data_IF_521462791439
#
_entry.id   IF_521462791439
#
_cell.length_a   1.000
_cell.length_b   1.000
_cell.length_c   1.000
_cell.angle_alpha   90.00
_cell.angle_beta   90.00
_cell.angle_gamma   90.00
#
_symmetry.space_group_name_H-M   'P 1'
#
loop_
_entity.id
_entity.type
_entity.pdbx_description
1 polymer ?
#
# COMPACT_ATOMS: atom_id res chain seq x y z
N UNK A 1 14.13 -26.13 -5.35
CA UNK A 1 14.31 -25.17 -5.43
C UNK A 1 13.45 -23.84 -5.89
N UNK A 2 13.21 -22.97 -5.18
CA UNK A 2 12.25 -21.96 -5.23
C UNK A 2 12.02 -21.44 -6.84
N UNK A 3 10.90 -20.76 -7.64
CA UNK A 3 11.00 -20.73 -8.94
C UNK A 3 11.19 -19.04 -8.22
N UNK A 4 11.44 -18.06 -9.80
CA UNK A 4 11.20 -16.96 -9.82
C UNK A 4 10.20 -16.03 -9.14
N UNK A 5 8.88 -16.90 -9.88
CA UNK A 5 7.84 -16.59 -9.72
C UNK A 5 6.88 -16.87 -8.31
N UNK A 6 7.34 -17.71 -7.60
CA UNK A 6 7.54 -17.92 -6.25
C UNK A 6 7.98 -16.86 -5.26
N UNK A 7 9.37 -16.65 -5.61
CA UNK A 7 9.72 -16.06 -4.88
C UNK A 7 9.31 -13.76 -5.27
N UNK A 8 8.65 -13.92 -5.93
CA UNK A 8 8.06 -12.43 -6.41
C UNK A 8 6.61 -12.34 -5.55
N UNK A 9 5.81 -13.75 -5.71
CA UNK A 9 4.92 -13.68 -4.91
C UNK A 9 5.33 -13.74 -3.24
N UNK A 10 6.01 -14.70 -2.77
CA UNK A 10 6.23 -14.23 -1.39
C UNK A 10 7.03 -12.28 -0.97
N UNK A 11 7.34 -12.07 -1.89
CA UNK A 11 8.14 -10.31 -1.71
C UNK A 11 7.07 -9.43 -1.71
N UNK A 12 5.61 -10.01 -2.72
CA UNK A 12 4.46 -9.19 -2.60
C UNK A 12 3.75 -9.23 -1.57
N UNK A 13 3.88 -10.90 -0.66
CA UNK A 13 3.11 -10.96 0.18
C UNK A 13 3.77 -9.99 1.56
N UNK A 14 5.02 -9.39 1.57
CA UNK A 14 5.77 -9.11 2.24
C UNK A 14 5.47 -7.62 2.41
N UNK A 15 5.67 -6.99 0.97
CA UNK A 15 5.26 -5.20 0.83
C UNK A 15 3.69 -5.40 1.51
N UNK A 16 2.86 -6.04 0.93
CA UNK A 16 1.36 -5.23 1.66
C UNK A 16 1.69 -5.09 3.11
N UNK A 17 2.03 -5.77 3.72
CA UNK A 17 1.59 -5.14 5.42
C UNK A 17 2.54 -4.27 5.65
N UNK A 18 3.91 -4.24 4.93
CA UNK A 18 4.88 -2.95 5.43
C UNK A 18 3.92 -1.60 4.35
N UNK A 19 3.24 -1.67 3.66
CA UNK A 19 2.50 -0.15 3.20
C UNK A 19 1.75 -0.02 4.12
N UNK A 20 0.35 -1.17 4.52
CA UNK A 20 -0.01 -0.96 5.35
C UNK A 20 0.16 -0.37 7.06
N UNK A 21 1.16 -0.72 7.06
CA UNK A 21 1.96 -0.05 8.31
C UNK A 21 2.25 1.34 8.47
N UNK A 22 3.08 1.46 7.24
CA UNK A 22 2.94 2.78 6.17
C UNK A 22 2.31 3.79 6.68
N UNK A 23 1.03 3.43 6.41
CA UNK A 23 -0.06 4.37 5.88
C UNK A 23 -0.86 4.42 7.01
N UNK A 24 -0.55 3.52 7.82
CA UNK A 24 -1.47 4.01 9.53
C UNK A 24 -0.41 4.72 10.36
N UNK A 25 0.92 4.79 9.83
CA UNK A 25 1.87 5.46 10.51
C UNK A 25 1.95 6.92 9.94
N UNK A 26 1.56 6.86 8.80
CA UNK A 26 1.25 8.28 8.29
C UNK A 26 -0.05 8.92 8.61
N UNK A 27 -1.09 8.30 8.85
CA UNK A 27 -2.59 8.34 9.66
C UNK A 27 -2.23 9.36 10.54
N UNK A 28 -1.49 8.27 11.55
CA UNK A 28 -0.96 8.33 12.98
C UNK A 28 -0.69 9.86 13.36
N UNK A 29 0.20 10.16 12.36
CA UNK A 29 1.31 11.84 12.19
C UNK A 29 0.29 12.81 11.87
N UNK A 30 -0.72 12.69 10.89
CA UNK A 30 -1.66 13.26 10.08
C UNK A 30 -2.56 14.02 11.22
N UNK A 31 -3.18 13.13 12.00
CA UNK A 31 -3.84 13.21 13.43
C UNK A 31 -3.52 13.60 14.74
N UNK A 32 -2.21 14.14 14.49
CA UNK A 32 -1.56 14.47 15.87
C UNK A 32 -1.89 15.83 15.94
N UNK A 33 -2.70 16.10 16.63
CA UNK A 33 -2.70 17.72 17.60
C UNK A 33 -0.95 18.31 17.17
N UNK A 34 -0.95 19.25 16.27
CA UNK A 34 0.31 20.02 16.52
C UNK A 34 -0.01 20.69 17.90
N UNK A 35 1.20 20.69 18.41
CA UNK A 35 1.31 21.77 19.51
C UNK A 35 2.30 23.34 19.33
N UNK A 36 1.15 24.02 18.49
CA UNK A 36 1.50 25.15 18.49
C UNK A 36 0.82 26.35 18.81
N UNK A 37 1.53 27.53 18.88
CA UNK A 37 0.98 28.70 19.83
C UNK A 37 -0.04 29.21 18.92
N UNK A 38 -1.03 29.45 20.07
CA UNK A 38 -2.42 29.84 18.99
C UNK A 38 -1.44 31.02 18.45
N UNK A 39 -2.28 31.54 17.25
CA UNK A 39 -2.03 32.53 16.10
C UNK A 39 -2.22 34.13 16.65
N UNK A 40 -1.66 35.10 16.85
CA UNK A 40 -1.93 36.23 17.14
C UNK A 40 -1.93 36.80 15.95
N UNK A 41 -2.73 37.47 15.37
CA UNK A 41 -3.05 37.98 14.22
C UNK A 41 -2.18 39.69 13.94
N UNK A 42 -2.06 40.20 14.98
CA UNK A 42 -1.26 41.45 15.64
C UNK A 42 0.19 41.29 15.90
N UNK A 43 0.54 40.12 15.27
CA UNK A 43 2.41 40.14 15.81
C UNK A 43 3.08 39.04 15.17
N UNK A 44 2.43 38.03 14.13
CA UNK A 44 2.65 37.31 13.04
C UNK A 44 3.21 37.67 11.89
N UNK A 45 4.15 37.70 11.83
CA UNK A 45 4.65 37.34 9.92
C UNK A 45 3.53 36.83 8.94
N UNK A 46 3.63 37.43 8.19
CA UNK A 46 2.83 36.70 6.48
C UNK A 46 3.58 35.64 6.44
N UNK A 47 4.49 35.28 6.64
CA UNK A 47 5.64 34.18 6.19
C UNK A 47 5.25 33.31 7.24
N UNK A 48 4.97 33.42 8.84
CA UNK A 48 4.56 32.38 9.96
C UNK A 48 3.23 31.99 9.59
N UNK A 49 2.29 32.72 9.19
CA UNK A 49 0.77 32.35 8.90
C UNK A 49 0.75 31.66 7.75
N UNK A 50 1.76 31.61 7.00
CA UNK A 50 1.93 30.55 5.23
C UNK A 50 2.44 29.23 6.13
N UNK A 51 3.76 29.22 7.09
CA UNK A 51 4.29 28.06 7.34
C UNK A 51 3.23 27.42 8.04
N UNK A 52 2.54 27.96 8.86
CA UNK A 52 1.36 27.35 9.81
C UNK A 52 0.52 27.11 8.98
N UNK A 53 -0.45 27.00 7.92
CA UNK A 53 -1.23 26.81 6.99
C UNK A 53 -0.58 25.06 6.39
N UNK A 54 0.23 25.80 6.18
CA UNK A 54 1.21 24.50 5.61
C UNK A 54 1.15 23.40 6.20
N UNK A 55 1.60 23.44 7.73
CA UNK A 55 2.05 23.06 8.94
C UNK A 55 1.21 21.74 9.22
N UNK A 56 -0.31 22.71 9.46
CA UNK A 56 -1.60 21.89 10.08
C UNK A 56 -2.60 21.68 9.10
N UNK A 57 -2.72 22.04 7.90
CA UNK A 57 -3.48 21.49 6.91
C UNK A 57 -2.80 20.80 5.69
N UNK A 58 -1.73 21.53 4.97
CA UNK A 58 -1.28 20.84 3.63
C UNK A 58 -0.53 19.98 4.26
N UNK A 59 0.36 19.77 5.06
CA UNK A 59 1.03 18.86 5.48
C UNK A 59 0.48 17.18 5.68
N UNK A 60 -0.50 17.54 6.55
CA UNK A 60 -1.69 16.34 7.02
C UNK A 60 -2.49 15.95 5.89
N UNK A 61 -2.86 16.80 5.56
CA UNK A 61 -3.61 16.54 3.74
C UNK A 61 -2.82 15.65 3.09
N UNK A 62 -1.43 16.05 2.79
CA UNK A 62 -0.68 15.20 1.82
C UNK A 62 -0.46 13.81 2.64
N UNK A 63 0.10 13.58 3.67
CA UNK A 63 0.15 12.24 4.68
C UNK A 63 -0.85 10.99 4.50
N UNK A 64 -2.03 12.14 4.54
CA UNK A 64 -3.65 11.30 4.71
C UNK A 64 -4.02 10.72 2.95
N UNK A 65 -3.52 11.73 1.70
CA UNK A 65 -3.59 11.34 0.53
C UNK A 65 -2.36 10.00 0.26
N UNK A 66 -0.88 9.91 0.24
CA UNK A 66 -0.46 8.89 0.93
C UNK A 66 -0.33 7.75 0.87
N UNK A 67 -1.45 7.79 2.40
CA UNK A 67 -1.51 6.79 3.36
C UNK A 67 -2.76 5.82 2.44
N UNK A 68 -3.86 6.33 1.88
CA UNK A 68 -4.92 6.36 1.24
C UNK A 68 -4.09 4.80 -0.31
N UNK A 69 -2.97 6.03 -0.83
CA UNK A 69 -1.83 5.29 -2.02
C UNK A 69 -1.66 3.94 -1.82
N UNK A 70 -1.35 4.48 -0.07
CA UNK A 70 -0.48 2.81 0.33
C UNK A 70 -1.61 1.44 0.28
N UNK A 71 -2.57 1.71 1.00
CA UNK A 71 -3.73 1.22 1.20
C UNK A 71 -3.79 0.43 -0.42
N UNK A 72 -4.69 1.36 -1.53
CA UNK A 72 -4.77 0.84 -2.69
C UNK A 72 -3.87 0.29 -3.03
N UNK A 73 -2.59 0.59 -3.50
CA UNK A 73 -1.36 -0.54 -3.93
C UNK A 73 -1.48 -1.68 -3.22
N UNK A 74 -1.82 -2.08 -1.87
CA UNK A 74 -1.78 -3.32 -1.15
C UNK A 74 -2.67 -3.60 -1.62
N UNK A 75 -3.96 -3.60 -1.85
CA UNK A 75 -5.15 -4.56 -2.61
C UNK A 75 -4.83 -4.42 -3.56
N UNK A 76 -4.18 -3.84 -4.95
CA UNK A 76 -4.14 -4.51 -6.34
C UNK A 76 -2.37 -5.31 -5.99
N UNK A 77 -1.45 -5.24 -5.30
CA UNK A 77 -0.78 -6.22 -4.98
C UNK A 77 -1.91 -8.13 -4.58
N UNK A 78 -2.63 -7.63 -3.63
CA UNK A 78 -3.62 -8.83 -3.12
C UNK A 78 -4.23 -9.29 -4.34
N UNK A 79 -4.30 -8.52 -5.48
CA UNK A 79 -5.66 -9.09 -6.50
C UNK A 79 -4.84 -9.77 -7.22
N UNK A 80 -3.23 -9.05 -7.58
CA UNK A 80 -1.94 -9.94 -8.33
C UNK A 80 -1.87 -10.79 -8.12
N UNK A 81 -1.47 -11.51 -6.23
CA UNK A 81 -1.16 -12.48 -6.11
C UNK A 81 -2.62 -13.80 -6.31
N UNK A 82 -3.62 -13.29 -6.17
CA UNK A 82 -4.65 -14.20 -6.27
C UNK A 82 -4.59 -14.64 -7.56
N UNK A 83 -4.93 -13.80 -8.67
CA UNK A 83 -4.51 -14.00 -9.87
C UNK A 83 -3.44 -15.12 -10.66
N UNK A 84 -2.22 -14.86 -9.71
CA UNK A 84 -1.71 -15.97 -10.12
C UNK A 84 -1.76 -17.37 -9.60
N UNK A 85 -1.86 -17.22 -8.57
CA UNK A 85 -2.44 -18.39 -7.80
C UNK A 85 -3.97 -19.01 -8.44
N UNK A 86 -4.48 -18.18 -8.90
CA UNK A 86 -5.66 -19.10 -9.61
C UNK A 86 -5.29 -19.62 -10.98
N UNK A 87 -4.34 -18.81 -11.72
CA UNK A 87 -3.74 -19.27 -13.07
C UNK A 87 -2.49 -20.42 -13.15
N UNK A 88 -1.84 -21.17 -11.53
CA UNK A 88 -1.10 -21.78 -11.58
C UNK A 88 -1.76 -22.63 -11.04
N UNK A 89 -3.21 -23.03 -10.67
CA UNK A 89 -4.21 -23.84 -9.86
C UNK A 89 -5.02 -24.18 -11.52
N UNK A 90 -5.64 -23.40 -12.48
CA UNK A 90 -5.73 -23.99 -13.52
C UNK A 90 -4.72 -24.36 -14.41
N UNK A 91 -3.80 -23.96 -14.89
CA UNK A 91 -2.53 -24.92 -15.17
C UNK A 91 -2.36 -26.23 -14.96
N UNK A 92 -2.51 -26.63 -13.83
CA UNK A 92 -2.36 -27.93 -12.63
C UNK A 92 -3.44 -28.93 -13.59
N UNK A 93 -4.67 -28.23 -13.29
CA UNK A 93 -6.09 -28.79 -13.33
C UNK A 93 -5.76 -29.18 -15.18
N UNK A 94 -5.38 -28.47 -16.21
CA UNK A 94 -5.08 -28.72 -17.51
C UNK A 94 -4.04 -29.68 -17.75
N UNK A 95 -2.70 -29.81 -17.13
CA UNK A 95 -2.05 -30.84 -17.22
C UNK A 95 -2.84 -32.41 -17.03
N UNK A 96 -3.16 -32.17 -16.03
CA UNK A 96 -3.84 -33.57 -15.23
C UNK A 96 -4.84 -34.02 -16.38
N UNK A 97 -5.67 -32.97 -16.76
CA UNK A 97 -7.01 -33.58 -17.35
C UNK A 97 -6.49 -33.73 -18.88
N UNK A 98 -5.72 -33.09 -19.12
CA UNK A 98 -4.36 -33.96 -20.87
C UNK A 98 -3.67 -35.03 -20.39
N UNK A 99 -3.03 -35.20 -19.08
CA UNK A 99 -1.96 -36.94 -18.78
C UNK A 99 -3.57 -37.79 -18.70
N UNK A 100 -4.59 -37.25 -17.79
CA UNK A 100 -5.93 -38.67 -18.41
C UNK A 100 -6.70 -39.09 -19.77
N UNK A 101 -6.18 -37.78 -20.84
CA UNK A 101 -6.44 -37.77 -22.42
C UNK A 101 -5.30 -38.85 -23.05
N UNK A 102 -4.41 -38.86 -22.36
CA UNK A 102 -3.08 -39.53 -22.82
C UNK A 102 -3.39 -40.76 -22.83
N UNK A 103 -3.53 -41.90 -24.22
CA UNK A 103 -4.47 -43.22 -23.98
C UNK A 103 -2.95 -44.25 -23.52
N UNK A 104 -2.93 -44.88 -22.54
CA UNK A 104 -1.62 -45.67 -22.52
C UNK A 104 -1.35 -46.67 -23.99
N UNK A 105 -0.48 -46.01 -23.95
CA UNK A 105 0.91 -47.00 -24.83
C UNK A 105 1.43 -47.61 -24.56
#
# INVERSE_FOLDING_TARGET
MTTQLELELQALGRLRPELQTLGEVLRMVAHRPSAGAVPDAAADSPSLVAARAVSYETIPDLQTVIADRFTTVGNLIEQARNAFARTDGDLIAVIESAGTLAPGS
#
